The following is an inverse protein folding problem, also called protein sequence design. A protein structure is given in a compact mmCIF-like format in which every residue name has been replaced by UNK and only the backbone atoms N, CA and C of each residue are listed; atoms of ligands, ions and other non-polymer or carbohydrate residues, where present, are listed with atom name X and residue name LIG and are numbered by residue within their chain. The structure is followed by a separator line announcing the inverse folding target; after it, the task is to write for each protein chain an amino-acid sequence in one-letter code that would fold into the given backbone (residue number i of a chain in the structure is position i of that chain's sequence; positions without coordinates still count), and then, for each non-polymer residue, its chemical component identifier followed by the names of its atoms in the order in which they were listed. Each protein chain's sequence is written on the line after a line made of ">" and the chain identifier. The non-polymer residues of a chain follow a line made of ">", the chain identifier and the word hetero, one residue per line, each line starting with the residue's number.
data_IF_256624839747
#
_entry.id   IF_256624839747
#
_cell.length_a   1.000
_cell.length_b   1.000
_cell.length_c   1.000
_cell.angle_alpha   90.00
_cell.angle_beta   90.00
_cell.angle_gamma   90.00
#
_symmetry.space_group_name_H-M   'P 1'
#
loop_
_entity.id
_entity.type
_entity.pdbx_description
1 polymer ?
#
# COMPACT_ATOMS: atom_id res chain seq x y z
N UNK A 1 21.25 -75.64 -22.55
CA UNK A 1 21.75 -74.22 -21.78
C UNK A 1 21.20 -73.45 -22.12
N UNK A 2 20.92 -72.08 -21.47
CA UNK A 2 20.70 -70.60 -21.60
C UNK A 2 19.66 -70.54 -22.07
N UNK A 3 18.59 -69.48 -21.48
CA UNK A 3 17.18 -68.82 -21.49
C UNK A 3 17.55 -67.29 -22.56
N UNK A 4 16.28 -67.24 -23.29
CA UNK A 4 16.07 -65.46 -23.37
C UNK A 4 14.85 -65.45 -23.43
N UNK A 5 14.03 -64.55 -22.55
CA UNK A 5 12.80 -63.66 -22.47
C UNK A 5 13.18 -62.86 -23.69
N UNK A 6 12.11 -62.71 -24.24
CA UNK A 6 11.31 -61.09 -24.84
C UNK A 6 10.26 -60.91 -24.36
N UNK A 7 10.27 -60.07 -23.39
CA UNK A 7 9.37 -59.22 -22.91
C UNK A 7 8.36 -57.90 -23.71
N UNK A 8 7.17 -57.74 -23.86
CA UNK A 8 6.39 -57.40 -24.69
C UNK A 8 6.22 -55.66 -23.78
N UNK A 9 6.46 -54.64 -24.39
CA UNK A 9 6.24 -53.72 -24.31
C UNK A 9 5.03 -53.23 -24.34
N UNK A 10 3.55 -52.89 -23.77
CA UNK A 10 2.23 -52.36 -23.80
C UNK A 10 2.55 -51.25 -23.59
N UNK A 11 2.35 -49.73 -24.37
CA UNK A 11 2.39 -48.51 -24.25
C UNK A 11 0.45 -48.09 -23.60
N UNK A 12 0.46 -47.99 -22.64
CA UNK A 12 -1.06 -47.26 -22.24
C UNK A 12 -0.63 -45.87 -22.47
N UNK A 13 -1.78 -44.89 -23.09
CA UNK A 13 -1.97 -43.61 -23.18
C UNK A 13 -3.20 -43.55 -22.49
N UNK A 14 -2.92 -42.73 -21.68
CA UNK A 14 -3.62 -42.06 -20.52
C UNK A 14 -4.51 -40.93 -21.59
N UNK A 15 -5.48 -40.49 -21.91
CA UNK A 15 -5.94 -39.50 -22.37
C UNK A 15 -6.99 -39.11 -20.92
N UNK A 16 -6.42 -37.93 -20.97
CA UNK A 16 -6.48 -36.96 -19.82
C UNK A 16 -7.35 -36.30 -19.82
N UNK A 17 -9.13 -36.38 -19.98
CA UNK A 17 -10.24 -35.63 -19.67
C UNK A 17 -10.25 -34.23 -19.29
N UNK A 18 -9.78 -33.18 -19.91
CA UNK A 18 -10.05 -31.68 -19.99
C UNK A 18 -11.54 -31.58 -18.75
N UNK A 19 -11.77 -30.85 -18.09
CA UNK A 19 -12.81 -30.82 -17.06
C UNK A 19 -13.56 -29.75 -17.70
N UNK A 20 -14.60 -29.66 -18.00
CA UNK A 20 -15.33 -28.72 -19.25
C UNK A 20 -16.00 -28.01 -17.65
N UNK A 21 -15.29 -26.60 -17.52
CA UNK A 21 -16.37 -25.68 -16.87
C UNK A 21 -17.34 -25.16 -17.33
N UNK A 22 -18.35 -25.58 -16.73
CA UNK A 22 -20.23 -25.35 -16.79
C UNK A 22 -20.16 -24.13 -15.88
N UNK A 23 -19.90 -22.59 -16.64
CA UNK A 23 -20.22 -22.33 -15.55
C UNK A 23 -22.51 -21.99 -15.25
N UNK A 24 -22.46 -21.56 -13.77
CA UNK A 24 -23.93 -21.92 -13.60
C UNK A 24 -24.00 -20.95 -12.70
N UNK A 25 -25.15 -20.11 -13.11
CA UNK A 25 -25.61 -18.85 -12.58
C UNK A 25 -26.85 -18.97 -11.65
N UNK A 26 -26.42 -18.67 -10.41
CA UNK A 26 -26.90 -18.92 -9.16
C UNK A 26 -27.64 -17.45 -8.57
N UNK A 27 -28.73 -17.41 -8.16
CA UNK A 27 -29.62 -15.99 -7.70
C UNK A 27 -30.21 -16.14 -6.16
N UNK A 28 -29.90 -15.42 -5.72
CA UNK A 28 -30.37 -15.10 -4.72
C UNK A 28 -31.09 -14.00 -4.27
N UNK A 29 -32.32 -13.60 -3.10
CA UNK A 29 -32.39 -12.68 -2.80
C UNK A 29 -32.33 -12.46 -1.14
N UNK A 30 -31.68 -11.08 -1.47
CA UNK A 30 -31.26 -10.77 0.45
C UNK A 30 -32.31 -10.13 0.80
N UNK A 31 -32.99 -10.57 2.05
CA UNK A 31 -33.41 -10.10 2.96
C UNK A 31 -33.03 -9.26 4.05
N UNK A 32 -33.14 -7.99 4.03
CA UNK A 32 -32.28 -7.15 5.07
C UNK A 32 -33.44 -6.66 6.36
N UNK A 33 -33.50 -7.06 7.40
CA UNK A 33 -34.15 -6.14 8.50
C UNK A 33 -33.58 -5.43 9.60
N UNK A 34 -33.91 -4.17 9.63
CA UNK A 34 -33.26 -2.86 10.13
C UNK A 34 -34.05 -3.14 11.92
N UNK A 35 -33.51 -3.26 12.61
CA UNK A 35 -34.33 -3.16 13.85
C UNK A 35 -33.39 -2.02 14.71
N UNK A 36 -34.23 -0.92 15.04
CA UNK A 36 -33.83 0.02 16.38
C UNK A 36 -33.65 -0.12 17.33
N UNK A 37 -32.92 -0.15 18.45
CA UNK A 37 -32.84 -0.50 19.57
C UNK A 37 -32.50 0.46 20.67
N UNK A 38 -33.31 1.23 21.87
CA UNK A 38 -32.95 2.16 22.57
C UNK A 38 -33.84 3.36 22.45
N UNK A 39 -33.82 4.38 23.05
CA UNK A 39 -34.01 5.93 22.70
C UNK A 39 -34.12 6.88 21.57
N UNK A 40 -35.16 7.48 21.12
CA UNK A 40 -34.54 8.43 20.64
C UNK A 40 -34.38 7.95 19.08
N UNK A 41 -34.43 6.71 18.61
CA UNK A 41 -34.50 6.39 17.59
C UNK A 41 -34.98 6.81 15.95
N UNK A 42 -34.80 7.60 15.05
CA UNK A 42 -33.17 6.79 14.51
C UNK A 42 -32.31 7.51 14.86
N UNK A 43 -32.01 9.01 15.03
CA UNK A 43 -31.52 10.15 15.17
C UNK A 43 -30.75 10.11 16.44
N UNK A 44 -30.98 9.39 17.41
CA UNK A 44 -30.96 9.67 19.03
C UNK A 44 -29.11 8.58 19.33
N UNK A 45 -28.72 9.56 19.83
CA UNK A 45 -27.07 9.52 20.71
C UNK A 45 -27.28 7.80 21.53
N UNK A 46 -28.36 7.63 21.55
CA UNK A 46 -28.44 5.77 22.06
C UNK A 46 -29.23 5.07 20.98
N UNK A 47 -29.74 5.63 19.69
CA UNK A 47 -30.02 4.34 19.04
C UNK A 47 -29.20 3.19 18.53
N UNK A 48 -28.91 2.37 19.11
CA UNK A 48 -28.15 1.31 18.18
C UNK A 48 -28.99 0.10 17.14
N UNK A 49 -28.32 0.09 15.92
CA UNK A 49 -29.26 -0.68 14.61
C UNK A 49 -28.28 -1.45 14.87
N UNK A 50 -29.42 -2.23 15.23
CA UNK A 50 -29.60 -4.13 14.78
C UNK A 50 -30.08 -4.65 12.74
N UNK A 51 -28.75 -4.85 12.37
CA UNK A 51 -29.09 -5.43 11.20
C UNK A 51 -29.46 -7.27 11.46
N UNK A 52 -30.67 -7.59 10.81
CA UNK A 52 -30.34 -8.92 10.58
C UNK A 52 -30.56 -9.58 9.03
N UNK A 53 -29.83 -10.47 8.12
CA UNK A 53 -29.64 -10.40 7.16
C UNK A 53 -30.39 -12.56 6.95
N UNK A 54 -31.44 -12.37 6.12
CA UNK A 54 -31.64 -13.71 5.23
C UNK A 54 -31.35 -13.79 3.81
N UNK A 55 -30.85 -14.95 3.63
CA UNK A 55 -30.44 -14.76 2.43
C UNK A 55 -31.25 -16.51 1.66
N UNK A 56 -31.63 -16.66 0.79
CA UNK A 56 -32.72 -17.50 0.01
C UNK A 56 -32.43 -18.19 -1.32
N UNK A 57 -32.12 -18.81 -1.53
CA UNK A 57 -31.71 -18.94 -3.35
C UNK A 57 -33.37 -18.84 -4.11
N UNK A 58 -33.09 -18.37 -5.16
CA UNK A 58 -34.17 -18.00 -5.97
C UNK A 58 -34.09 -19.37 -7.05
N UNK A 59 -34.58 -20.32 -6.36
CA UNK A 59 -34.63 -21.28 -7.44
C UNK A 59 -36.04 -21.33 -8.28
N UNK A 60 -35.32 -21.15 -9.42
CA UNK A 60 -36.23 -21.20 -10.78
C UNK A 60 -35.32 -21.79 -11.97
N UNK A 61 -36.35 -22.34 -12.71
CA UNK A 61 -35.90 -23.46 -14.19
C UNK A 61 -35.75 -21.95 -15.20
N UNK A 62 -36.31 -20.76 -14.68
CA UNK A 62 -36.86 -19.66 -15.40
C UNK A 62 -35.62 -18.59 -15.15
N UNK A 63 -34.17 -19.06 -15.00
CA UNK A 63 -33.08 -17.58 -15.40
C UNK A 63 -33.69 -16.08 -15.86
N UNK A 64 -34.38 -16.62 -17.28
CA UNK A 64 -35.10 -15.27 -17.51
C UNK A 64 -35.74 -14.43 -16.47
N UNK A 65 -36.27 -15.18 -16.01
CA UNK A 65 -37.25 -14.46 -15.14
C UNK A 65 -36.94 -13.89 -14.11
N UNK A 66 -35.48 -14.37 -13.91
CA UNK A 66 -34.85 -13.11 -12.84
C UNK A 66 -34.27 -11.47 -13.23
N UNK A 67 -33.90 -12.16 -14.44
CA UNK A 67 -33.28 -10.50 -15.27
C UNK A 67 -34.02 -9.76 -15.39
N UNK A 68 -35.58 -10.44 -15.89
CA UNK A 68 -36.98 -9.61 -15.73
C UNK A 68 -37.01 -8.88 -14.49
N UNK A 69 -37.17 -9.71 -12.64
CA UNK A 69 -37.40 -8.71 -12.01
C UNK A 69 -36.70 -7.76 -11.80
N UNK A 70 -35.39 -7.68 -11.94
CA UNK A 70 -34.43 -6.39 -11.79
C UNK A 70 -34.43 -5.80 -13.48
N UNK A 71 -35.37 -5.73 -14.59
CA UNK A 71 -35.36 -4.76 -14.98
C UNK A 71 -34.84 -5.34 -16.59
N UNK A 72 -35.49 -6.73 -16.91
CA UNK A 72 -35.62 -7.30 -18.24
C UNK A 72 -36.71 -8.03 -18.59
N UNK A 73 -37.66 -7.35 -17.74
CA UNK A 73 -38.86 -8.14 -18.43
C UNK A 73 -40.33 -9.25 -17.35
N UNK A 74 -40.79 -9.59 -17.78
CA UNK A 74 -42.24 -10.32 -16.97
C UNK A 74 -42.06 -11.75 -17.04
N UNK A 75 -42.76 -11.98 -15.69
CA UNK A 75 -44.18 -12.78 -15.20
C UNK A 75 -43.77 -13.51 -14.77
N UNK A 76 -44.71 -13.76 -13.59
CA UNK A 76 -45.11 -15.65 -12.44
C UNK A 76 -44.41 -16.69 -12.38
N UNK A 77 -44.64 -16.81 -10.89
CA UNK A 77 -45.69 -17.83 -9.88
C UNK A 77 -45.36 -17.70 -8.51
N UNK A 78 -46.64 -17.67 -7.65
CA UNK A 78 -46.05 -18.05 -6.25
C UNK A 78 -45.76 -19.16 -5.69
N UNK A 79 -45.02 -20.28 -4.63
CA UNK A 79 -45.44 -21.10 -3.90
C UNK A 79 -44.46 -21.05 -2.57
N UNK A 80 -44.90 -20.34 -1.49
CA UNK A 80 -44.17 -20.50 -0.06
C UNK A 80 -43.95 -21.90 0.87
N UNK A 81 -42.75 -22.14 0.91
CA UNK A 81 -42.51 -23.20 1.98
C UNK A 81 -40.86 -22.96 2.49
N UNK A 82 -41.82 -22.63 4.05
CA UNK A 82 -40.41 -22.88 5.57
C UNK A 82 -38.95 -22.03 5.27
N UNK A 83 -38.31 -22.13 6.51
CA UNK A 83 -37.20 -21.32 6.57
C UNK A 83 -36.01 -22.04 7.25
N UNK A 84 -35.06 -22.64 6.28
CA UNK A 84 -33.55 -22.87 7.29
C UNK A 84 -32.43 -21.89 6.48
N UNK A 85 -31.08 -21.23 6.88
CA UNK A 85 -30.75 -20.82 5.70
C UNK A 85 -29.78 -22.11 4.60
N UNK A 86 -29.73 -21.79 3.45
CA UNK A 86 -29.16 -22.45 2.72
C UNK A 86 -27.66 -22.51 2.93
N UNK A 87 -27.02 -23.73 2.83
CA UNK A 87 -25.65 -23.99 3.07
C UNK A 87 -24.84 -23.52 2.17
N UNK A 88 -25.08 -23.15 1.17
CA UNK A 88 -24.63 -22.02 -0.23
C UNK A 88 -24.86 -20.85 -0.28
N UNK A 89 -25.68 -19.95 0.60
CA UNK A 89 -26.10 -19.17 0.87
C UNK A 89 -25.01 -18.08 0.53
N UNK A 90 -24.80 -16.96 0.16
CA UNK A 90 -23.81 -16.18 -0.04
C UNK A 90 -23.61 -15.11 1.28
N UNK A 91 -22.36 -14.87 1.54
CA UNK A 91 -22.48 -14.57 3.10
C UNK A 91 -22.41 -12.99 3.14
N UNK A 92 -23.42 -12.14 3.64
CA UNK A 92 -23.68 -10.95 3.68
C UNK A 92 -22.86 -10.59 4.59
N UNK A 93 -21.65 -9.74 3.92
CA UNK A 93 -20.61 -9.11 4.89
C UNK A 93 -21.35 -8.12 5.83
N UNK A 94 -21.27 -8.26 6.91
CA UNK A 94 -22.23 -7.46 8.14
C UNK A 94 -21.22 -6.83 8.74
N UNK A 95 -21.36 -5.03 8.76
CA UNK A 95 -20.41 -3.99 8.88
C UNK A 95 -19.38 -4.29 9.72
N UNK A 96 -19.00 -4.99 10.83
CA UNK A 96 -17.98 -6.07 11.37
C UNK A 96 -16.73 -6.02 10.30
N UNK A 97 -16.83 -6.09 9.48
CA UNK A 97 -16.18 -7.51 8.53
C UNK A 97 -15.12 -6.66 8.21
N UNK A 98 -14.73 -5.27 7.76
CA UNK A 98 -13.26 -4.41 8.30
C UNK A 98 -12.42 -4.96 8.87
N UNK A 99 -12.89 -5.07 10.40
CA UNK A 99 -11.69 -5.47 11.34
C UNK A 99 -11.47 -7.30 11.16
N UNK A 100 -12.78 -7.54 10.72
CA UNK A 100 -12.33 -9.84 10.51
C UNK A 100 -11.45 -9.88 8.89
N UNK A 101 -11.19 -8.65 8.09
CA UNK A 101 -10.91 -9.33 7.12
C UNK A 101 -9.69 -8.61 6.96
N UNK A 102 -9.42 -7.28 7.67
CA UNK A 102 -7.72 -6.56 7.98
C UNK A 102 -7.22 -7.33 9.29
N UNK A 103 -7.96 -7.81 10.10
CA UNK A 103 -7.25 -7.84 11.65
C UNK A 103 -7.26 -6.47 12.52
N UNK A 104 -7.85 -5.21 11.71
CA UNK A 104 -7.53 -4.20 12.65
C UNK A 104 -8.75 -3.09 11.60
N UNK A 105 -8.93 -2.23 12.23
CA UNK A 105 -9.86 -1.24 11.76
C UNK A 105 -9.10 -0.09 11.69
N UNK A 106 -8.88 0.66 10.72
CA UNK A 106 -7.78 1.66 10.20
C UNK A 106 -8.26 2.74 10.53
N UNK A 107 -9.36 3.61 10.48
CA UNK A 107 -9.82 4.64 11.28
C UNK A 107 -9.71 5.15 13.00
N UNK A 108 -9.79 3.42 13.66
CA UNK A 108 -9.50 3.38 14.57
C UNK A 108 -8.06 3.14 15.35
N UNK A 109 -7.31 3.61 14.28
CA UNK A 109 -5.57 3.30 14.67
C UNK A 109 -5.17 4.70 15.47
N UNK A 110 -4.29 4.52 16.24
CA UNK A 110 -3.59 5.91 17.22
C UNK A 110 -3.04 6.72 15.91
N UNK A 111 -3.09 7.60 15.68
CA UNK A 111 -1.32 8.10 14.59
C UNK A 111 -0.08 8.00 15.63
N UNK A 112 0.42 7.11 14.34
CA UNK A 112 1.95 7.18 14.97
C UNK A 112 3.07 7.94 15.20
N UNK A 113 3.83 8.33 15.63
CA UNK A 113 4.91 9.00 15.83
C UNK A 113 5.48 9.33 14.85
N UNK A 114 6.07 10.41 13.89
CA UNK A 114 6.39 10.86 13.27
C UNK A 114 7.52 9.96 12.19
N UNK A 115 8.64 9.58 13.23
CA UNK A 115 9.45 8.47 12.73
C UNK A 115 9.39 7.06 12.95
N UNK A 116 8.19 6.40 12.87
CA UNK A 116 7.86 5.64 12.50
C UNK A 116 7.53 4.82 11.70
N UNK A 117 7.45 6.14 10.47
CA UNK A 117 7.30 5.55 8.95
C UNK A 117 8.56 5.00 8.10
N UNK A 118 9.62 5.12 8.89
CA UNK A 118 11.37 4.96 9.04
C UNK A 118 11.63 3.61 8.79
N UNK A 119 10.36 2.65 9.94
CA UNK A 119 10.31 1.28 9.97
C UNK A 119 10.80 0.39 9.19
N UNK A 120 11.03 -0.42 8.84
CA UNK A 120 11.46 -1.82 7.50
C UNK A 120 12.27 -0.85 6.54
N UNK A 121 12.35 0.25 6.43
CA UNK A 121 13.22 0.66 5.06
C UNK A 121 14.47 0.23 5.20
N UNK A 122 15.28 -0.60 4.10
CA UNK A 122 16.46 -1.41 4.37
C UNK A 122 17.14 -0.42 2.68
N UNK A 123 16.16 -0.10 1.98
CA UNK A 123 16.94 0.56 0.63
C UNK A 123 16.09 1.29 0.55
N UNK A 124 16.23 2.57 -0.19
CA UNK A 124 15.68 3.36 -1.00
C UNK A 124 16.38 4.58 -2.15
N UNK A 125 15.71 5.02 -2.90
CA UNK A 125 16.05 5.72 -4.19
C UNK A 125 16.60 7.19 -3.46
N UNK A 126 17.69 7.39 -4.03
CA UNK A 126 18.06 8.67 -4.33
C UNK A 126 19.30 9.50 -4.83
N UNK A 127 19.09 10.11 -5.81
CA UNK A 127 19.70 10.73 -7.24
C UNK A 127 20.48 12.17 -6.55
N UNK A 128 21.59 12.24 -6.46
CA UNK A 128 22.10 13.41 -5.77
C UNK A 128 23.28 14.10 -7.60
N UNK A 129 23.23 13.01 -8.68
CA UNK A 129 24.32 12.99 -9.35
C UNK A 129 24.31 14.70 -10.16
N UNK A 130 22.84 15.11 -10.18
CA UNK A 130 22.98 15.90 -11.01
C UNK A 130 22.60 17.59 -10.46
N UNK A 131 22.96 17.21 -9.04
CA UNK A 131 23.48 18.56 -8.33
C UNK A 131 24.24 19.24 -8.51
N UNK A 132 23.90 20.83 -9.01
CA UNK A 132 24.26 21.79 -9.11
C UNK A 132 25.53 22.64 -8.65
N UNK A 133 26.91 22.54 -8.46
CA UNK A 133 27.68 22.78 -7.40
C UNK A 133 28.05 24.43 -6.67
N UNK A 134 27.81 24.45 -5.90
CA UNK A 134 28.03 25.77 -4.93
C UNK A 134 29.76 26.37 -5.41
N UNK A 135 29.59 27.53 -4.68
CA UNK A 135 30.35 28.58 -5.60
C UNK A 135 31.52 27.81 -5.24
N UNK A 136 32.85 27.49 -5.72
CA UNK A 136 34.21 27.09 -5.02
C UNK A 136 34.28 25.48 -5.08
N UNK A 137 32.98 24.70 -5.67
CA UNK A 137 32.92 23.54 -5.87
C UNK A 137 33.41 23.58 -7.48
N UNK A 138 33.92 22.05 -7.78
CA UNK A 138 33.91 21.60 -9.36
C UNK A 138 32.70 20.94 -9.73
N UNK A 139 32.75 20.74 -10.96
CA UNK A 139 31.60 20.30 -11.99
C UNK A 139 31.15 19.28 -11.73
N UNK A 140 31.85 18.07 -10.72
CA UNK A 140 32.15 16.74 -10.45
C UNK A 140 31.25 16.82 -9.22
N UNK A 141 30.64 18.06 -8.34
CA UNK A 141 30.43 18.26 -7.37
C UNK A 141 29.08 16.93 -6.98
N UNK A 142 28.25 17.08 -7.91
CA UNK A 142 27.04 15.92 -7.15
C UNK A 142 27.47 14.61 -7.55
N UNK A 143 28.17 13.89 -8.52
CA UNK A 143 28.79 12.80 -8.36
C UNK A 143 29.59 12.30 -7.35
N UNK A 144 30.75 13.21 -7.03
CA UNK A 144 31.42 12.72 -5.77
C UNK A 144 30.58 13.12 -3.93
N UNK A 145 29.34 13.94 -4.32
CA UNK A 145 28.51 13.92 -3.40
C UNK A 145 27.87 12.43 -3.01
N UNK A 146 27.16 12.36 -4.62
CA UNK A 146 26.27 11.17 -4.14
C UNK A 146 26.89 9.38 -3.91
N UNK A 147 28.31 9.47 -4.46
CA UNK A 147 29.23 8.76 -3.77
C UNK A 147 29.57 8.73 -2.81
N UNK A 148 29.85 9.71 -1.52
CA UNK A 148 30.12 9.99 -0.16
C UNK A 148 28.34 9.18 0.17
N UNK A 149 27.64 10.02 -0.17
CA UNK A 149 26.42 10.30 0.40
C UNK A 149 25.65 8.44 0.23
N UNK A 150 25.81 7.85 -0.77
CA UNK A 150 25.56 6.16 -0.88
C UNK A 150 26.68 5.71 0.34
N UNK A 151 27.92 6.04 0.60
CA UNK A 151 28.43 4.89 1.71
C UNK A 151 27.99 5.35 2.85
N UNK A 152 27.89 6.84 3.23
CA UNK A 152 27.28 7.03 4.33
C UNK A 152 26.09 6.11 4.70
N UNK A 153 25.37 6.18 3.88
CA UNK A 153 23.83 5.31 4.22
C UNK A 153 23.95 3.80 4.03
N UNK A 154 25.04 3.37 3.49
CA UNK A 154 25.49 2.37 3.36
C UNK A 154 25.95 1.80 4.57
N UNK A 155 26.75 2.32 5.15
CA UNK A 155 27.72 2.33 6.61
C UNK A 155 26.25 2.25 7.55
N UNK A 156 25.13 2.86 7.54
CA UNK A 156 24.63 2.50 8.21
C UNK A 156 23.10 1.51 8.24
N UNK A 157 23.52 1.03 7.28
CA UNK A 157 22.61 -0.93 6.79
C UNK A 157 21.59 -0.05 5.96
N UNK A 158 21.46 0.59 5.19
CA UNK A 158 20.68 1.57 4.35
C UNK A 158 21.18 1.09 2.53
N UNK A 159 20.49 0.49 2.13
CA UNK A 159 21.18 0.55 0.39
C UNK A 159 20.72 1.42 -0.44
N UNK A 160 21.37 2.30 -1.21
CA UNK A 160 20.86 3.20 -2.18
C UNK A 160 20.66 2.25 -3.64
N UNK A 161 19.49 2.68 -3.91
CA UNK A 161 19.46 1.47 -5.42
C UNK A 161 18.64 2.75 -6.62
N UNK A 162 18.74 1.77 -7.82
CA UNK A 162 17.88 2.54 -8.75
C UNK A 162 16.65 2.97 -9.10
N UNK A 163 16.22 3.29 -10.31
CA UNK A 163 14.99 3.50 -10.19
C UNK A 163 13.85 2.44 -10.05
N UNK A 164 14.42 1.41 -11.15
CA UNK A 164 13.62 0.33 -11.46
C UNK A 164 14.14 -0.80 -10.34
N UNK A 165 14.62 -0.37 -9.23
CA UNK A 165 14.77 -1.38 -7.88
C UNK A 165 13.80 -0.80 -7.12
N UNK A 166 13.79 0.83 -6.55
CA UNK A 166 13.03 1.12 -6.14
C UNK A 166 11.27 0.69 -6.15
N UNK A 167 10.72 0.43 -7.52
CA UNK A 167 9.68 0.48 -7.59
C UNK A 167 8.94 -1.16 -6.83
N UNK A 168 9.96 -1.81 -6.80
CA UNK A 168 9.60 -3.36 -6.51
C UNK A 168 9.64 -3.22 -4.98
N UNK A 169 10.82 -2.36 -4.28
CA UNK A 169 10.57 -2.15 -2.85
C UNK A 169 9.12 -1.86 -2.26
N UNK A 170 8.64 -2.17 -1.00
CA UNK A 170 7.21 -1.76 -0.80
C UNK A 170 7.97 -0.24 0.18
N UNK A 171 6.25 0.01 -0.41
CA UNK A 171 6.41 1.86 -0.15
C UNK A 171 6.66 2.48 -0.76
N UNK A 172 7.94 1.75 -1.88
CA UNK A 172 8.75 2.87 -3.08
C UNK A 172 9.71 4.21 -2.14
N UNK A 173 9.97 4.23 -1.21
CA UNK A 173 11.11 4.80 -0.84
C UNK A 173 12.15 5.65 -1.57
N UNK A 174 11.45 6.86 -1.34
CA UNK A 174 12.36 7.83 -2.69
C UNK A 174 12.89 9.24 -1.77
N UNK A 175 13.74 9.30 -1.73
CA UNK A 175 14.53 10.39 -0.90
C UNK A 175 14.78 11.80 -1.91
N UNK A 176 13.97 12.79 -1.23
CA UNK A 176 14.57 13.85 -2.74
C UNK A 176 15.11 14.79 -2.05
N UNK A 177 16.28 15.76 -2.48
CA UNK A 177 17.05 16.68 -1.61
C UNK A 177 16.91 17.64 -2.57
N UNK A 178 16.58 18.81 -1.80
CA UNK A 178 16.47 20.46 -2.94
C UNK A 178 17.64 21.33 -1.97
N UNK A 179 18.68 21.50 -2.79
CA UNK A 179 20.12 22.92 -2.68
C UNK A 179 19.27 23.70 -3.02
N UNK A 180 19.81 24.84 -2.53
CA UNK A 180 19.45 26.47 -2.64
C UNK A 180 20.31 26.95 -1.97
N UNK A 181 21.09 28.07 -2.75
CA UNK A 181 22.30 29.19 -2.46
C UNK A 181 22.10 30.60 -3.22
N UNK A 182 22.17 31.32 -2.42
CA UNK A 182 22.88 32.78 -2.67
C UNK A 182 23.80 33.10 -3.64
N UNK A 183 23.71 33.95 -4.41
CA UNK A 183 24.93 33.51 -5.82
C UNK A 183 25.80 34.97 -5.11
N UNK A 184 26.96 35.17 -5.28
CA UNK A 184 28.32 35.62 -4.59
C UNK A 184 28.01 37.23 -5.44
N UNK A 185 27.61 37.49 -6.48
CA UNK A 185 27.82 38.27 -7.13
C UNK A 185 27.21 39.72 -6.70
N UNK A 186 26.17 39.82 -5.73
CA UNK A 186 25.29 40.92 -5.34
C UNK A 186 25.23 41.24 -3.75
N UNK A 187 26.37 41.87 -2.89
CA UNK A 187 26.43 42.44 -2.11
C UNK A 187 25.96 41.85 -0.35
N UNK A 188 26.77 40.89 0.01
CA UNK A 188 27.18 40.79 1.64
C UNK A 188 26.50 39.77 2.07
N UNK A 189 25.38 38.83 1.77
CA UNK A 189 24.97 37.67 2.22
C UNK A 189 24.93 36.08 1.75
N UNK A 190 26.13 35.38 1.62
CA UNK A 190 26.46 34.14 1.22
C UNK A 190 25.49 33.03 2.30
N UNK A 191 24.08 32.56 2.07
CA UNK A 191 23.54 31.77 2.62
C UNK A 191 22.35 30.77 1.65
N UNK A 192 22.41 29.65 2.57
CA UNK A 192 22.29 27.89 1.88
C UNK A 192 21.00 27.49 2.53
N UNK A 193 20.45 26.77 1.79
CA UNK A 193 19.58 25.59 2.42
C UNK A 193 19.52 24.50 1.82
N UNK A 194 19.54 23.36 2.74
CA UNK A 194 19.15 22.11 2.09
C UNK A 194 18.05 21.49 2.92
N UNK A 195 17.16 21.12 2.00
CA UNK A 195 16.24 20.38 2.26
C UNK A 195 16.00 18.91 1.82
N UNK A 196 15.57 17.97 2.94
CA UNK A 196 15.35 16.68 2.35
C UNK A 196 13.91 16.07 2.44
N UNK A 197 13.21 15.07 1.91
CA UNK A 197 11.70 14.63 2.20
C UNK A 197 11.79 13.14 1.61
N UNK A 198 11.79 12.07 2.09
CA UNK A 198 11.66 10.85 1.84
C UNK A 198 9.86 10.79 1.83
N UNK A 199 9.51 10.36 0.43
CA UNK A 199 8.42 9.67 0.01
C UNK A 199 7.94 8.48 0.20
N UNK A 200 7.19 8.19 0.57
CA UNK A 200 6.35 6.65 0.49
C UNK A 200 5.38 6.37 0.00
N UNK A 201 4.69 5.59 -0.87
CA UNK A 201 3.27 4.91 -1.15
C UNK A 201 2.61 4.63 0.08
N UNK A 202 1.63 5.52 0.06
CA UNK A 202 0.87 5.49 1.91
C UNK A 202 -0.57 4.79 0.90
N UNK A 203 -1.45 3.96 1.64
CA UNK A 203 -2.75 4.23 1.44
C UNK A 203 -3.78 5.07 3.03
N UNK A 204 -5.04 5.44 2.02
CA UNK A 204 -6.09 6.26 3.24
C UNK A 204 -6.85 5.58 3.49
N UNK A 205 -6.85 5.93 4.87
CA UNK A 205 -7.62 5.13 6.05
C UNK A 205 -8.90 5.18 5.34
N UNK A 206 -9.69 6.08 4.79
CA UNK A 206 -11.14 6.39 4.29
C UNK A 206 -11.42 5.60 3.23
N UNK A 207 -10.59 5.29 2.64
CA UNK A 207 -10.64 4.21 1.40
C UNK A 207 -9.32 3.43 1.23
N UNK A 208 -8.85 2.25 1.24
CA UNK A 208 -7.74 1.88 1.30
C UNK A 208 -7.33 0.82 0.09
N UNK A 209 -8.25 1.24 -0.98
CA UNK A 209 -8.03 0.82 -2.33
C UNK A 209 -7.28 1.93 -3.17
N UNK A 210 -6.71 3.31 -2.52
CA UNK A 210 -6.29 4.29 -2.81
C UNK A 210 -5.55 4.06 -2.44
N UNK A 211 -4.14 4.11 -3.35
CA UNK A 211 -2.57 4.23 -2.70
C UNK A 211 -1.68 5.72 -3.60
N UNK A 212 -1.21 6.33 -2.72
CA UNK A 212 -0.56 7.66 -3.39
C UNK A 212 0.41 7.79 -2.94
N UNK A 213 1.99 8.46 -3.39
CA UNK A 213 3.05 8.81 -2.69
C UNK A 213 2.83 10.29 -1.68
N UNK A 214 3.40 10.20 -0.75
CA UNK A 214 3.53 11.05 0.36
C UNK A 214 4.81 11.10 0.76
N UNK A 215 4.71 12.74 1.36
CA UNK A 215 6.31 13.02 2.40
C UNK A 215 5.72 12.13 3.86
N UNK A 216 6.50 11.21 3.72
CA UNK A 216 6.51 10.46 5.38
C UNK A 216 7.67 11.10 6.26
N UNK A 217 8.64 11.60 6.12
CA UNK A 217 10.02 12.50 6.53
C UNK A 217 10.60 13.50 6.04
N UNK A 218 10.95 14.38 6.83
CA UNK A 218 11.55 15.64 6.24
C UNK A 218 12.37 16.14 6.99
N UNK A 219 13.97 16.34 6.69
CA UNK A 219 14.59 17.21 7.85
C UNK A 219 15.40 18.27 6.31
N UNK A 220 15.45 19.71 7.02
CA UNK A 220 16.33 21.04 6.45
C UNK A 220 17.52 21.02 7.56
N UNK A 221 18.36 21.90 6.81
CA UNK A 221 19.44 22.25 7.57
C UNK A 221 19.68 23.33 6.62
N UNK A 222 20.58 24.18 7.21
CA UNK A 222 21.47 25.21 6.30
C UNK A 222 22.38 26.36 6.90
N UNK A 223 22.48 27.35 5.99
CA UNK A 223 23.31 28.62 6.67
C UNK A 223 22.64 29.72 6.86
N UNK A 224 22.38 30.79 7.52
CA UNK A 224 22.27 32.26 7.29
C UNK A 224 23.59 32.86 7.41
N UNK A 225 23.88 33.94 6.30
CA UNK A 225 24.86 34.27 5.92
C UNK A 225 26.02 35.00 7.18
N UNK A 226 25.23 35.26 8.02
CA UNK A 226 25.97 36.13 9.44
C UNK A 226 26.64 34.77 10.68
N UNK A 227 26.16 33.25 10.22
CA UNK A 227 26.39 32.18 11.23
C UNK A 227 27.00 31.10 10.18
N UNK A 228 27.62 31.35 9.17
CA UNK A 228 28.65 29.98 8.36
C UNK A 228 29.26 29.60 8.81
N UNK A 229 28.71 28.45 9.63
CA UNK A 229 29.12 27.14 10.06
C UNK A 229 29.42 26.10 9.13
N UNK A 230 30.29 25.84 8.16
CA UNK A 230 30.81 24.44 7.36
C UNK A 230 30.58 24.53 6.40
N UNK A 231 30.68 23.63 5.77
CA UNK A 231 30.67 23.12 4.10
C UNK A 231 29.49 23.09 3.64
N UNK A 232 28.57 23.30 2.29
CA UNK A 232 27.97 22.90 2.16
C UNK A 232 27.47 21.33 1.62
N UNK A 233 28.64 21.06 1.11
CA UNK A 233 28.65 19.23 1.32
C UNK A 233 28.17 18.65 2.14
N UNK A 234 29.00 19.10 3.53
CA UNK A 234 28.89 18.54 5.12
C UNK A 234 27.39 18.65 5.17
N UNK A 235 26.83 19.78 5.17
CA UNK A 235 25.20 20.09 5.29
C UNK A 235 24.18 19.21 4.33
N UNK A 236 24.92 18.72 3.06
CA UNK A 236 24.00 17.96 2.17
C UNK A 236 23.82 16.66 3.17
N UNK A 237 25.37 16.35 3.62
CA UNK A 237 25.47 14.93 3.93
C UNK A 237 25.40 14.75 5.74
N UNK A 238 24.64 15.60 6.07
CA UNK A 238 23.98 15.57 7.36
C UNK A 238 22.43 15.27 6.88
N UNK A 239 22.14 15.53 6.32
CA UNK A 239 20.99 14.86 6.04
C UNK A 239 20.81 13.48 6.06
N UNK A 240 21.95 12.67 5.68
CA UNK A 240 21.87 11.16 5.39
C UNK A 240 22.35 10.84 6.98
N UNK A 241 23.17 11.31 7.63
CA UNK A 241 23.03 11.26 9.17
C UNK A 241 21.96 11.30 9.81
N UNK A 242 21.62 12.61 9.78
CA UNK A 242 20.02 12.73 10.08
C UNK A 242 18.82 11.88 10.12
N UNK A 243 18.55 11.10 8.61
CA UNK A 243 18.52 9.77 8.19
C UNK A 243 18.36 8.67 9.00
N UNK A 244 19.76 8.25 9.69
CA UNK A 244 20.35 6.93 9.89
C UNK A 244 19.93 7.12 11.03
N UNK A 245 20.08 8.48 11.83
CA UNK A 245 19.59 9.00 13.43
C UNK A 245 18.35 8.30 13.62
N UNK A 246 17.12 8.97 13.15
CA UNK A 246 15.76 8.64 13.43
C UNK A 246 15.53 7.36 12.54
N UNK A 247 16.34 6.48 11.59
CA UNK A 247 16.15 5.17 11.21
C UNK A 247 16.43 4.26 12.24
N UNK A 248 17.54 4.56 13.03
CA UNK A 248 18.03 3.52 13.88
C UNK A 248 17.11 3.27 15.40
N UNK A 249 16.33 4.69 15.49
CA UNK A 249 15.46 4.79 16.89
C UNK A 249 14.49 3.91 16.62
N UNK A 250 13.66 3.72 15.50
CA UNK A 250 12.78 2.80 14.82
C UNK A 250 13.12 0.75 14.65
N UNK A 251 14.42 0.79 13.89
CA UNK A 251 15.30 -0.05 13.40
C UNK A 251 15.82 -1.09 14.33
N UNK A 252 16.37 -0.05 14.83
CA UNK A 252 17.71 -0.51 16.30
C UNK A 252 17.15 -1.67 16.76
N UNK A 253 17.84 -3.45 16.78
CA UNK A 253 18.30 -4.31 17.50
C UNK A 253 19.51 -4.13 17.60
#
# INVERSE_FOLDING_TARGET
>A
MKRLCRGALTALVVCAAGAVHSDEDRFWILWEKVKFIGQHCPDGAQCLVEKTYASRPLATDNTAFIYRLFGATEGRSNDAFHFGEHPEAPVVCSGNQAKLTLGFEPEALPRSEKIEVLRGINALHVDLTGLKPPPGFDDNFGVSLHQRFVQTLAAGGVRVVGKDEVARIPGQPILNLYFSFTDRDQDCEYAYSVFASLSQDILLARDLRIKVPAGVWSYSTGSAAQDHIGNEEDAILRIGEAFLRDHRQVNGR
#
